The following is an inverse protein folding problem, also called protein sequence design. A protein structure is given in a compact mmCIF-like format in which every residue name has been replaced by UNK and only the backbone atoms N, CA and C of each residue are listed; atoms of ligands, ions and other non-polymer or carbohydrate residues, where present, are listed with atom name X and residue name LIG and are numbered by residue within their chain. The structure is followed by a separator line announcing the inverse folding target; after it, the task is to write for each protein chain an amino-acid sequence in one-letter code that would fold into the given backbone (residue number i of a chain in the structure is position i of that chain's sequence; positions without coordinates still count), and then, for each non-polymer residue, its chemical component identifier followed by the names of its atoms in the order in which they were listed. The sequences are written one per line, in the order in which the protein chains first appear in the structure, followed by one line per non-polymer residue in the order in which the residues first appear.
data_IF_206166384074
#
_entry.id   IF_206166384074
#
_cell.length_a   1.000
_cell.length_b   1.000
_cell.length_c   1.000
_cell.angle_alpha   90.00
_cell.angle_beta   90.00
_cell.angle_gamma   90.00
#
_symmetry.space_group_name_H-M   'P 1'
#
loop_
_entity.id
_entity.type
_entity.pdbx_description
1 polymer ?
#
# COMPACT_ATOMS: atom_id res chain seq x y z
N UNK A 1 10.68 2.17 -11.07
CA UNK A 1 9.95 2.68 -9.62
C UNK A 1 8.56 1.97 -10.17
N UNK A 2 7.73 2.22 -10.81
CA UNK A 2 6.24 1.75 -11.21
C UNK A 2 6.38 0.28 -10.81
N UNK A 3 7.69 -0.67 -11.23
CA UNK A 3 7.24 -1.97 -10.92
C UNK A 3 7.32 -2.06 -9.50
N UNK A 4 8.00 -1.41 -8.36
CA UNK A 4 8.55 -1.77 -7.48
C UNK A 4 7.13 -1.31 -6.25
N UNK A 5 6.25 0.02 -7.07
CA UNK A 5 5.49 0.30 -6.36
C UNK A 5 4.19 -0.48 -6.41
N UNK A 6 4.03 -1.10 -7.64
CA UNK A 6 3.17 -2.63 -7.43
C UNK A 6 3.16 -3.36 -6.58
N UNK A 7 4.67 -4.23 -6.79
CA UNK A 7 4.79 -4.95 -5.96
C UNK A 7 4.42 -4.39 -4.56
N UNK A 8 4.98 -3.46 -4.04
CA UNK A 8 5.17 -2.98 -2.56
C UNK A 8 3.58 -2.72 -2.38
N UNK A 9 2.68 -2.32 -3.26
CA UNK A 9 0.88 -2.32 -3.24
C UNK A 9 0.35 -3.65 -2.94
N UNK A 10 1.12 -4.45 -3.96
CA UNK A 10 0.68 -5.86 -3.99
C UNK A 10 1.02 -7.01 -2.67
N UNK A 11 2.27 -6.85 -2.70
CA UNK A 11 2.79 -7.78 -1.51
C UNK A 11 3.46 -7.52 -0.10
N UNK A 12 3.46 -6.26 0.00
CA UNK A 12 3.85 -5.62 1.43
C UNK A 12 2.43 -5.08 2.21
N UNK A 13 1.73 -3.88 1.22
CA UNK A 13 0.34 -3.74 1.98
C UNK A 13 -0.20 -4.97 1.80
N UNK A 14 -0.52 -5.96 1.16
CA UNK A 14 -1.15 -6.80 0.96
C UNK A 14 -2.80 -6.50 0.09
N UNK A 15 -3.01 -6.93 -0.83
CA UNK A 15 -4.44 -6.71 -1.45
C UNK A 15 -5.72 -6.63 -0.95
N UNK A 16 -5.75 -7.48 -0.31
CA UNK A 16 -7.08 -7.35 0.79
C UNK A 16 -7.61 -5.94 1.73
N UNK A 17 -6.36 -5.28 2.06
CA UNK A 17 -5.92 -4.32 2.71
C UNK A 17 -6.53 -2.98 1.50
N UNK A 18 -5.80 -3.71 0.50
CA UNK A 18 -6.15 -2.47 -0.51
C UNK A 18 -7.96 -2.04 -1.24
N UNK A 19 -8.16 -3.33 -1.14
CA UNK A 19 -9.76 -3.47 -1.48
C UNK A 19 -10.64 -2.84 -0.25
N UNK A 20 -10.58 -3.24 0.74
CA UNK A 20 -11.32 -2.32 1.99
C UNK A 20 -11.16 -0.72 1.95
N UNK A 21 -9.97 -0.74 1.49
CA UNK A 21 -10.03 1.26 1.18
C UNK A 21 -10.40 1.15 0.09
N UNK A 22 -10.29 0.93 -1.43
CA UNK A 22 -11.11 1.03 -2.31
C UNK A 22 -12.78 0.96 -1.72
N UNK A 23 -12.96 -0.17 -1.04
CA UNK A 23 -14.33 -0.12 -0.65
C UNK A 23 -15.19 0.84 0.03
N UNK A 24 -14.18 1.61 1.14
CA UNK A 24 -14.25 2.69 1.96
C UNK A 24 -14.48 4.26 0.86
N UNK A 25 -14.08 4.22 0.08
CA UNK A 25 -14.38 5.41 -0.37
C UNK A 25 -14.95 5.17 -1.71
N UNK A 26 -15.83 3.78 -2.22
CA UNK A 26 -16.31 3.61 -3.41
C UNK A 26 -18.14 3.85 -2.78
N UNK A 27 -17.91 2.94 -1.43
CA UNK A 27 -19.38 2.72 -1.07
C UNK A 27 -19.65 1.37 -1.55
N UNK A 28 -19.35 0.97 -2.54
CA UNK A 28 -20.22 -0.44 -2.85
C UNK A 28 -18.83 -1.27 -3.31
N UNK A 29 -19.26 -2.56 -3.03
CA UNK A 29 -18.02 -3.97 -2.94
C UNK A 29 -17.74 -4.32 -4.26
N UNK A 30 -16.27 -4.05 -4.57
CA UNK A 30 -15.69 -4.23 -5.90
C UNK A 30 -15.90 -5.60 -6.04
N UNK A 31 -16.05 -5.91 -7.52
CA UNK A 31 -15.65 -7.41 -7.94
C UNK A 31 -14.27 -8.32 -7.59
N UNK A 32 -14.32 -8.92 -6.64
CA UNK A 32 -13.31 -9.33 -5.85
C UNK A 32 -12.07 -9.50 -7.06
N UNK A 33 -12.55 -10.63 -7.87
CA UNK A 33 -11.49 -11.45 -8.57
C UNK A 33 -10.68 -10.10 -9.84
N UNK A 34 -11.82 -9.62 -10.37
CA UNK A 34 -11.10 -8.79 -11.49
C UNK A 34 -10.48 -7.52 -11.15
N UNK A 35 -11.19 -7.06 -9.93
CA UNK A 35 -10.14 -5.55 -9.20
C UNK A 35 -8.63 -6.39 -9.27
N UNK A 36 -8.41 -7.89 -8.55
CA UNK A 36 -7.35 -8.29 -8.28
C UNK A 36 -6.31 -8.41 -9.35
N UNK A 37 -7.25 -9.20 -10.66
CA UNK A 37 -6.08 -9.21 -11.61
C UNK A 37 -5.91 -8.19 -12.62
N UNK A 38 -6.49 -7.16 -12.60
CA UNK A 38 -5.91 -5.75 -13.45
C UNK A 38 -4.79 -5.01 -12.08
N UNK A 39 -4.73 -5.02 -10.81
CA UNK A 39 -3.81 -4.38 -10.29
C UNK A 39 -2.78 -5.29 -9.86
N UNK A 40 -2.73 -6.50 -9.51
CA UNK A 40 -1.82 -7.42 -8.75
C UNK A 40 -0.93 -8.14 -10.13
N UNK A 41 -1.57 -8.57 -11.02
CA UNK A 41 -1.33 -8.98 -12.58
C UNK A 41 -0.89 -7.97 -13.49
N UNK A 42 -1.79 -7.49 -14.64
CA UNK A 42 -1.44 -6.86 -14.83
C UNK A 42 -0.78 -5.47 -15.38
N UNK A 43 -0.45 -4.74 -14.17
CA UNK A 43 0.22 -3.50 -13.79
C UNK A 43 1.99 -4.01 -13.77
N UNK A 44 2.49 -5.65 -13.49
CA UNK A 44 2.89 -5.22 -13.35
C UNK A 44 3.61 -6.31 -14.74
N UNK A 45 3.10 -6.76 -15.21
CA UNK A 45 3.36 -7.60 -16.96
C UNK A 45 3.43 -6.58 -18.03
N UNK A 46 2.65 -5.50 -17.43
CA UNK A 46 2.39 -4.17 -18.35
C UNK A 46 3.85 -3.73 -18.56
N UNK A 47 3.98 -2.98 -17.21
CA UNK A 47 5.71 -2.22 -17.11
C UNK A 47 6.74 -3.33 -17.42
N UNK A 48 6.89 -4.38 -16.89
CA UNK A 48 7.76 -5.76 -17.38
C UNK A 48 8.18 -5.30 -19.06
N UNK A 49 7.15 -5.61 -19.89
CA UNK A 49 6.85 -5.19 -21.13
C UNK A 49 7.29 -4.29 -21.86
N UNK A 50 7.12 -3.10 -21.28
CA UNK A 50 7.73 -1.89 -21.85
C UNK A 50 8.95 -1.69 -21.32
N UNK A 51 9.60 -2.53 -20.26
CA UNK A 51 10.89 -1.94 -19.73
C UNK A 51 11.75 -3.14 -21.01
N UNK A 52 11.66 -4.55 -20.86
CA UNK A 52 12.08 -5.22 -21.98
C UNK A 52 12.20 -4.37 -23.43
N UNK A 53 11.25 -4.41 -24.14
CA UNK A 53 10.79 -3.60 -25.07
C UNK A 53 11.99 -2.67 -25.43
N UNK A 54 12.24 -1.63 -24.17
CA UNK A 54 12.97 -0.54 -24.21
C UNK A 54 14.59 -1.24 -24.28
N UNK A 55 14.66 -1.90 -23.71
CA UNK A 55 16.04 -2.81 -23.63
C UNK A 55 16.52 -3.44 -24.84
N UNK A 56 15.68 -3.90 -25.65
CA UNK A 56 15.66 -4.83 -26.99
C UNK A 56 15.86 -3.63 -28.03
N UNK A 57 15.25 -2.57 -27.88
CA UNK A 57 14.92 -1.39 -28.80
C UNK A 57 16.17 -0.11 -28.83
N UNK A 58 16.92 -0.34 -27.76
CA UNK A 58 17.50 0.27 -27.59
C UNK A 58 18.87 0.14 -28.43
N UNK A 59 18.82 1.03 -29.47
CA UNK A 59 19.86 1.79 -30.46
C UNK A 59 20.62 2.80 -30.01
N UNK A 60 21.82 2.80 -30.27
CA UNK A 60 22.47 4.23 -30.39
C UNK A 60 21.79 4.96 -31.03
N UNK A 61 21.41 6.19 -31.07
CA UNK A 61 20.95 7.36 -31.72
C UNK A 61 22.01 7.63 -32.40
N UNK A 62 21.86 7.12 -34.07
CA UNK A 62 23.12 7.26 -34.98
C UNK A 62 22.88 8.83 -35.46
N UNK A 63 22.87 9.77 -34.98
CA UNK A 63 22.94 11.44 -35.78
C UNK A 63 23.89 11.32 -36.77
N UNK A 64 23.75 10.97 -38.06
CA UNK A 64 24.47 11.25 -39.36
C UNK A 64 25.58 10.20 -39.11
N UNK A 65 27.08 10.91 -38.92
CA UNK A 65 27.91 10.55 -39.29
C UNK A 65 28.65 9.97 -38.15
N UNK A 66 28.08 10.36 -37.05
CA UNK A 66 28.73 10.57 -35.39
C UNK A 66 27.82 9.48 -34.53
N UNK A 67 29.09 8.47 -34.36
CA UNK A 67 28.81 7.30 -33.33
C UNK A 67 28.51 7.89 -31.90
N UNK A 68 27.67 7.25 -31.19
CA UNK A 68 27.66 8.13 -30.08
C UNK A 68 28.35 7.35 -28.96
N UNK A 69 29.46 7.75 -28.28
CA UNK A 69 30.16 6.99 -27.65
C UNK A 69 29.41 6.14 -26.37
N UNK A 70 30.23 5.60 -25.88
CA UNK A 70 29.72 4.22 -25.15
C UNK A 70 29.42 4.02 -23.70
N UNK A 71 30.49 5.68 -23.49
CA UNK A 71 30.12 6.24 -22.26
C UNK A 71 29.03 7.18 -22.29
N UNK A 72 28.46 7.78 -23.15
CA UNK A 72 26.95 8.25 -23.08
C UNK A 72 25.73 7.67 -22.56
N UNK A 73 25.99 6.33 -23.29
CA UNK A 73 24.78 5.22 -22.75
C UNK A 73 25.10 4.50 -21.52
N UNK A 74 26.15 4.61 -20.62
CA UNK A 74 26.41 4.08 -19.49
C UNK A 74 26.26 5.06 -18.55
N UNK A 75 25.91 6.43 -18.91
CA UNK A 75 25.26 7.34 -18.07
C UNK A 75 24.26 7.64 -18.03
N UNK A 76 23.18 7.37 -19.40
CA UNK A 76 22.16 7.11 -19.39
C UNK A 76 21.45 5.72 -18.32
N UNK A 77 22.45 5.18 -18.25
CA UNK A 77 21.47 4.03 -17.55
C UNK A 77 21.87 3.60 -15.96
N UNK A 78 23.06 4.75 -15.93
CA UNK A 78 23.47 5.17 -14.30
C UNK A 78 22.44 5.71 -14.16
N UNK A 79 21.65 6.85 -14.77
CA UNK A 79 20.76 7.76 -13.99
C UNK A 79 19.54 7.28 -13.94
N UNK A 80 18.95 5.83 -14.51
CA UNK A 80 18.05 5.55 -14.97
C UNK A 80 18.28 4.24 -13.44
N UNK A 81 19.32 3.78 -13.44
CA UNK A 81 19.47 2.79 -11.56
C UNK A 81 19.27 3.85 -10.80
N UNK A 82 20.13 4.67 -10.70
CA UNK A 82 19.82 5.72 -9.44
C UNK A 82 18.71 5.78 -8.87
N UNK A 83 17.30 6.49 -9.90
CA UNK A 83 15.93 6.79 -9.65
C UNK A 83 15.99 5.22 -8.72
N UNK A 84 15.91 3.90 -9.03
CA UNK A 84 15.28 2.54 -8.99
C UNK A 84 15.75 2.04 -7.49
N UNK A 85 16.97 2.75 -7.44
CA UNK A 85 17.64 2.36 -5.71
C UNK A 85 17.31 2.93 -4.60
N UNK A 86 16.40 4.46 -5.22
CA UNK A 86 16.02 5.07 -3.97
C UNK A 86 14.87 4.34 -3.13
N UNK A 87 14.01 3.85 -3.78
CA UNK A 87 13.16 3.04 -3.19
C UNK A 87 13.31 2.13 -2.28
N UNK A 88 13.93 1.17 -2.52
CA UNK A 88 14.45 -0.03 -1.44
C UNK A 88 15.41 0.72 -0.55
N UNK A 89 16.24 1.71 -0.60
CA UNK A 89 16.62 2.36 0.30
C UNK A 89 16.00 2.69 1.95
N UNK A 90 14.82 3.17 0.85
CA UNK A 90 13.93 4.24 2.28
C UNK A 90 12.99 2.50 2.81
N UNK A 91 12.89 1.75 1.80
CA UNK A 91 12.16 0.23 2.57
C UNK A 91 13.10 -0.07 3.38
N UNK A 92 14.20 -0.34 3.28
CA UNK A 92 14.86 -0.67 4.45
C UNK A 92 15.26 -0.11 5.43
N UNK A 93 15.91 1.19 5.35
CA UNK A 93 15.63 2.34 6.26
C UNK A 93 14.46 2.07 7.44
N UNK A 94 12.93 1.74 7.14
CA UNK A 94 11.84 1.89 7.66
C UNK A 94 11.77 0.42 8.60
N UNK A 95 12.15 -0.79 7.53
CA UNK A 95 12.47 -1.96 7.68
C UNK A 95 13.29 -2.08 9.01
N UNK A 96 14.62 -1.48 9.42
CA UNK A 96 15.47 -1.33 10.26
C UNK A 96 15.01 -0.48 11.33
N UNK A 97 14.19 0.24 11.37
CA UNK A 97 13.62 1.76 12.39
C UNK A 97 12.14 0.51 13.01
N UNK A 98 11.80 0.35 12.39
CA UNK A 98 10.56 -1.20 12.93
C UNK A 98 11.18 -2.13 13.31
N UNK A 99 12.15 -2.80 12.81
CA UNK A 99 12.67 -3.69 13.95
C UNK A 99 13.07 -3.44 15.14
N UNK A 100 13.99 -2.25 15.33
CA UNK A 100 14.40 -1.47 16.72
C UNK A 100 12.92 -1.25 17.55
N UNK A 101 12.06 -0.80 16.99
CA UNK A 101 10.84 -0.64 18.00
C UNK A 101 10.57 -1.58 18.32
N UNK A 102 10.25 -2.88 17.42
CA UNK A 102 9.51 -4.19 18.32
C UNK A 102 10.44 -4.39 19.17
N UNK A 103 11.47 -4.46 19.62
CA UNK A 103 12.92 -4.84 20.36
C UNK A 103 12.24 -3.98 22.11
N UNK A 104 11.34 -2.88 21.72
CA UNK A 104 11.55 -2.31 23.53
C UNK A 104 9.64 -2.22 23.57
N UNK A 105 8.72 -3.01 22.64
CA UNK A 105 7.41 -3.19 23.07
C UNK A 105 6.91 -4.59 22.44
N UNK A 106 7.25 -5.65 23.39
CA UNK A 106 6.43 -6.31 23.23
C UNK A 106 4.71 -6.69 23.28
N UNK A 107 4.21 -5.81 22.68
CA UNK A 107 2.52 -6.22 22.93
C UNK A 107 2.06 -7.22 22.23
N UNK A 108 1.34 -7.74 22.91
CA UNK A 108 0.57 -9.10 22.13
C UNK A 108 -0.03 -9.36 20.96
N UNK A 109 0.61 -9.84 19.57
CA UNK A 109 -0.93 -9.81 18.96
C UNK A 109 -0.11 -10.36 17.44
N UNK A 110 -0.70 -12.02 17.87
CA UNK A 110 -0.64 -12.90 16.71
C UNK A 110 0.76 -13.99 16.98
N UNK A 111 0.34 -15.37 17.74
CA UNK A 111 1.50 -15.92 17.57
C UNK A 111 1.92 -16.75 16.43
N UNK A 112 0.90 -16.67 15.29
CA UNK A 112 1.09 -17.62 14.02
C UNK A 112 1.61 -16.67 13.01
N UNK A 113 1.72 -15.29 13.15
CA UNK A 113 2.37 -14.64 11.92
C UNK A 113 4.10 -14.58 11.91
N UNK A 114 4.65 -14.60 10.91
CA UNK A 114 6.11 -15.19 10.72
C UNK A 114 7.06 -13.71 11.21
N UNK A 115 7.77 -13.17 12.01
CA UNK A 115 8.58 -12.28 12.34
C UNK A 115 8.32 -10.74 11.08
N UNK A 116 9.22 -10.95 10.06
CA UNK A 116 9.02 -10.55 8.70
C UNK A 116 7.88 -9.95 8.04
N UNK A 117 6.90 -10.58 8.33
CA UNK A 117 5.77 -9.78 7.71
C UNK A 117 4.66 -9.03 8.62
N UNK A 118 5.03 -8.96 9.93
CA UNK A 118 4.59 -7.81 10.86
C UNK A 118 5.34 -7.03 10.75
N UNK A 119 6.47 -7.06 10.69
CA UNK A 119 7.29 -5.34 10.20
C UNK A 119 6.77 -5.02 9.23
N UNK A 120 6.46 -5.80 7.78
CA UNK A 120 6.18 -5.22 6.59
C UNK A 120 4.85 -4.47 6.47
N UNK A 121 3.91 -4.95 7.61
CA UNK A 121 2.42 -4.74 7.99
C UNK A 121 2.71 -3.87 8.79
N UNK A 122 3.46 -3.67 9.81
CA UNK A 122 3.26 -2.48 10.46
C UNK A 122 4.09 -0.90 9.63
N UNK A 123 4.94 -1.19 9.18
CA UNK A 123 5.79 -0.12 7.99
C UNK A 123 4.28 0.02 6.92
N UNK A 124 3.54 -0.70 6.79
CA UNK A 124 2.79 -0.25 5.50
C UNK A 124 1.48 0.13 6.21
N UNK A 125 1.51 0.59 7.34
CA UNK A 125 0.09 1.22 7.92
C UNK A 125 -0.35 2.31 7.52
N UNK A 126 -0.81 2.78 6.74
CA UNK A 126 -0.97 4.43 6.36
C UNK A 126 -1.26 5.07 8.19
N UNK A 127 -0.81 6.37 7.80
CA UNK A 127 -0.68 7.19 9.05
C UNK A 127 -2.08 7.45 10.05
N UNK A 128 -1.96 7.81 10.94
CA UNK A 128 -2.83 7.19 12.00
C UNK A 128 -3.79 8.01 11.58
N UNK A 129 -4.14 9.65 11.01
CA UNK A 129 -4.94 10.25 10.61
C UNK A 129 -5.39 10.16 9.25
N UNK A 130 -5.46 9.16 8.90
CA UNK A 130 -5.42 8.85 7.05
C UNK A 130 -6.57 8.90 6.94
N UNK A 131 -7.54 9.00 6.41
CA UNK A 131 -8.59 8.19 6.43
C UNK A 131 -9.65 9.69 5.32
N UNK A 132 -11.23 9.06 5.27
CA UNK A 132 -11.71 9.93 4.43
C UNK A 132 -11.83 11.39 5.34
N UNK A 133 -12.26 12.57 4.96
CA UNK A 133 -12.53 13.74 5.62
C UNK A 133 -13.35 13.68 6.52
N UNK A 134 -14.53 13.53 6.55
CA UNK A 134 -15.77 13.38 7.71
C UNK A 134 -15.23 12.17 8.27
N UNK A 135 -15.34 12.47 9.13
CA UNK A 135 -15.63 11.30 10.74
C UNK A 135 -16.76 10.26 10.05
N UNK A 136 -17.79 10.47 9.59
CA UNK A 136 -18.57 9.75 9.90
C UNK A 136 -18.70 8.36 8.46
N UNK A 137 -17.56 8.60 8.03
CA UNK A 137 -17.12 7.76 6.78
C UNK A 137 -16.31 6.71 7.44
N UNK A 138 -15.85 6.50 8.48
CA UNK A 138 -14.68 6.18 8.77
C UNK A 138 -14.88 5.17 9.75
N UNK A 139 -15.38 4.11 8.56
CA UNK A 139 -15.57 2.41 9.63
C UNK A 139 -14.36 1.72 9.69
N UNK A 140 -14.54 0.58 10.10
CA UNK A 140 -13.78 -0.51 10.47
C UNK A 140 -11.91 -0.26 10.97
N UNK A 141 -10.89 -0.17 10.30
CA UNK A 141 -9.84 0.49 10.71
C UNK A 141 -9.41 1.46 11.10
N UNK A 142 -9.95 2.62 10.50
CA UNK A 142 -10.09 3.94 10.65
C UNK A 142 -11.15 4.72 11.09
N UNK A 143 -11.48 3.96 12.64
CA UNK A 143 -13.03 4.53 13.52
C UNK A 143 -12.11 5.66 14.50
N UNK A 144 -12.59 6.68 14.25
CA UNK A 144 -11.79 7.93 15.05
C UNK A 144 -11.21 7.43 16.77
N UNK A 145 -10.30 7.89 17.17
CA UNK A 145 -10.21 7.44 18.72
C UNK A 145 -11.18 8.60 19.23
N UNK A 146 -11.75 7.97 20.84
CA UNK A 146 -12.78 8.83 21.33
C UNK A 146 -11.92 10.19 21.97
N UNK A 147 -10.86 11.06 21.84
CA UNK A 147 -10.82 12.28 21.79
C UNK A 147 -10.11 12.66 20.41
N UNK A 148 -9.86 12.55 19.80
CA UNK A 148 -10.26 12.98 18.49
C UNK A 148 -11.25 13.76 17.63
N UNK A 149 -12.36 13.31 18.03
CA UNK A 149 -13.79 13.80 17.53
C UNK A 149 -13.87 15.48 18.07
N UNK A 150 -14.77 16.35 17.39
CA UNK A 150 -15.38 17.81 17.68
C UNK A 150 -16.74 17.27 18.55
N UNK A 151 -16.56 18.75 19.77
CA UNK A 151 -17.08 18.28 20.49
C UNK A 151 -18.75 17.69 20.18
N UNK A 152 -19.28 18.36 19.32
CA UNK A 152 -20.65 18.06 18.47
C UNK A 152 -21.00 16.33 18.76
N UNK A 153 -20.01 15.71 18.54
CA UNK A 153 -19.71 14.49 18.52
C UNK A 153 -20.35 13.11 19.73
N UNK A 154 -19.34 14.10 20.70
CA UNK A 154 -19.80 13.34 21.83
C UNK A 154 -21.12 13.45 22.73
N UNK A 155 -22.00 14.38 22.30
CA UNK A 155 -23.04 14.81 22.88
C UNK A 155 -24.07 13.37 22.55
N UNK A 156 -23.60 12.59 21.14
CA UNK A 156 -24.56 11.78 21.40
C UNK A 156 -24.55 10.45 21.91
N UNK A 157 -23.15 10.13 22.66
CA UNK A 157 -23.09 9.01 23.12
C UNK A 157 -23.60 8.48 24.16
N UNK A 158 -24.24 8.79 24.94
CA UNK A 158 -25.53 8.60 25.78
C UNK A 158 -26.54 8.11 24.94
N UNK A 159 -26.96 8.18 24.32
CA UNK A 159 -27.62 7.27 23.11
C UNK A 159 -27.29 5.68 22.93
N UNK A 160 -26.43 5.17 24.27
CA UNK A 160 -25.34 3.85 23.63
C UNK A 160 -25.67 2.11 22.88
N UNK A 161 -27.08 1.97 22.46
CA UNK A 161 -27.65 1.03 22.34
C UNK A 161 -27.34 0.89 20.66
N UNK A 162 -27.12 1.71 19.64
CA UNK A 162 -27.45 1.22 18.25
C UNK A 162 -26.30 0.83 17.28
N UNK A 163 -25.01 1.44 17.68
CA UNK A 163 -24.23 0.63 16.88
C UNK A 163 -23.49 -0.52 17.69
N UNK A 164 -23.92 -0.84 18.79
CA UNK A 164 -23.31 -2.53 18.74
C UNK A 164 -24.60 -3.32 18.21
N UNK A 165 -25.60 -2.85 18.11
CA UNK A 165 -26.34 -3.84 17.26
C UNK A 165 -26.57 -3.86 15.25
N UNK A 166 -25.98 -3.05 15.33
CA UNK A 166 -25.66 -2.98 13.59
C UNK A 166 -24.33 -3.66 13.59
N UNK A 167 -23.40 -3.55 14.02
CA UNK A 167 -22.21 -4.52 14.12
C UNK A 167 -22.68 -5.68 14.00
N UNK A 168 -23.49 -6.30 15.14
CA UNK A 168 -23.55 -7.35 15.37
C UNK A 168 -24.57 -8.31 14.40
N UNK A 169 -25.40 -7.54 14.12
CA UNK A 169 -26.44 -7.91 12.84
C UNK A 169 -25.36 -8.54 10.94
N UNK A 170 -24.66 -7.71 11.11
CA UNK A 170 -23.67 -7.51 9.90
C UNK A 170 -22.77 -8.80 10.23
N UNK A 171 -21.97 -9.07 11.42
CA UNK A 171 -21.37 -10.49 11.40
C UNK A 171 -21.91 -11.55 11.14
N UNK A 172 -23.41 -11.94 11.46
CA UNK A 172 -24.24 -12.66 11.27
C UNK A 172 -24.69 -13.15 10.08
N UNK A 173 -24.46 -12.11 9.08
CA UNK A 173 -25.13 -12.09 7.58
C UNK A 173 -23.25 -12.65 6.80
N UNK A 174 -22.38 -12.38 7.70
CA UNK A 174 -20.81 -12.81 6.65
C UNK A 174 -20.26 -13.84 7.08
N UNK A 175 -21.33 -14.89 7.66
CA UNK A 175 -20.64 -16.41 7.94
C UNK A 175 -21.98 -17.34 7.46
N UNK A 176 -22.61 -17.19 6.38
CA UNK A 176 -23.43 -17.91 5.66
C UNK A 176 -23.07 -17.63 3.81
#
# INVERSE_FOLDING_TARGET
CAFFEFILIGYIYGFNNFMEDIRMMLKKRPLEPFWFFTWCISGPIITLGVFFISIIRFRTPTEGNYEYPAYANALGWLMVCSSIIFIPIIMIYEFIKAWKATNSSQHQINENMPHYLRMLTYVSQPDTEWGPAKNENRWGRYKPKIGQLPSTYQSNNNDGDDISTFDSENICRTKL
#
